data_IF_009965443907
#
_entry.id   IF_009965443907
#
_cell.length_a   1.000
_cell.length_b   1.000
_cell.length_c   1.000
_cell.angle_alpha   90.00
_cell.angle_beta   90.00
_cell.angle_gamma   90.00
#
_symmetry.space_group_name_H-M   'P 1'
#
loop_
_entity.id
_entity.type
_entity.pdbx_description
1 polymer ?
#
# COMPACT_ATOMS: atom_id res chain seq x y z
N UNK A 1 -5.75 -40.44 -3.22
CA UNK A 1 -6.14 -38.92 -3.43
C UNK A 1 -4.84 -38.00 -4.08
N UNK A 2 -4.56 -37.87 -4.83
CA UNK A 2 -3.05 -37.37 -5.66
C UNK A 2 -3.37 -35.98 -5.27
N UNK A 3 -2.69 -34.99 -4.40
CA UNK A 3 -2.81 -33.74 -4.08
C UNK A 3 -2.74 -33.22 -5.77
N UNK A 4 -3.12 -32.25 -6.42
CA UNK A 4 -2.77 -31.39 -7.48
C UNK A 4 -1.71 -30.41 -7.03
N UNK A 5 -0.68 -30.67 -7.79
CA UNK A 5 0.76 -29.99 -7.29
C UNK A 5 0.19 -27.93 -7.58
N UNK A 6 0.53 -27.48 -6.78
CA UNK A 6 0.58 -26.22 -6.62
C UNK A 6 1.46 -25.72 -7.84
N UNK A 7 0.90 -25.12 -8.84
CA UNK A 7 1.57 -24.45 -9.63
C UNK A 7 2.68 -23.09 -9.15
N UNK A 8 3.60 -23.44 -9.10
CA UNK A 8 4.75 -22.51 -8.51
C UNK A 8 4.65 -21.06 -9.35
N UNK A 9 4.38 -19.82 -8.68
CA UNK A 9 4.01 -18.68 -9.17
C UNK A 9 5.52 -17.83 -9.76
N UNK A 10 6.17 -17.81 -10.94
CA UNK A 10 7.78 -18.06 -11.68
C UNK A 10 8.22 -16.79 -11.35
N UNK A 11 7.62 -15.85 -10.25
CA UNK A 11 8.82 -14.76 -10.04
C UNK A 11 8.29 -14.34 -8.28
N UNK A 12 9.23 -14.90 -7.64
CA UNK A 12 9.32 -14.65 -6.16
C UNK A 12 9.96 -13.46 -5.70
N UNK A 13 9.47 -12.37 -5.13
CA UNK A 13 10.02 -11.72 -4.46
C UNK A 13 10.58 -12.19 -3.36
N UNK A 14 11.95 -11.94 -2.53
CA UNK A 14 12.28 -12.32 -1.40
C UNK A 14 11.65 -12.50 -0.26
N UNK A 15 12.10 -12.98 1.10
CA UNK A 15 11.27 -13.39 2.14
C UNK A 15 10.36 -12.06 2.64
N UNK A 16 9.07 -11.94 2.87
CA UNK A 16 8.73 -10.15 3.28
C UNK A 16 9.32 -9.97 4.69
N UNK A 17 10.06 -8.63 5.13
CA UNK A 17 10.37 -8.12 5.58
C UNK A 17 9.71 -7.20 6.77
N UNK A 18 10.04 -6.96 7.75
CA UNK A 18 9.25 -6.02 8.72
C UNK A 18 8.79 -4.39 8.02
N UNK A 19 9.46 -4.04 7.39
CA UNK A 19 9.03 -3.49 7.02
C UNK A 19 7.63 -3.53 5.79
N UNK A 20 7.10 -4.56 5.44
CA UNK A 20 6.82 -4.93 4.53
C UNK A 20 4.96 -5.13 5.30
N UNK A 21 5.57 -5.23 6.21
CA UNK A 21 3.89 -5.46 7.08
C UNK A 21 3.04 -4.42 7.37
N UNK A 22 1.49 -4.71 6.96
CA UNK A 22 0.62 -4.14 7.11
C UNK A 22 -0.27 -4.13 8.47
N UNK A 23 -0.48 -2.76 8.88
CA UNK A 23 -1.84 -2.79 9.95
C UNK A 23 -3.27 -3.29 9.65
N UNK A 24 -3.97 -3.98 10.69
CA UNK A 24 -5.05 -4.18 10.35
C UNK A 24 -6.18 -2.55 9.93
N UNK A 25 -7.18 -2.88 9.63
CA UNK A 25 -8.32 -1.89 9.03
C UNK A 25 -8.67 -2.04 10.21
N UNK A 26 -9.04 -0.62 10.71
CA UNK A 26 -9.61 0.13 12.29
C UNK A 26 -11.07 0.08 12.00
N UNK A 27 -11.62 -0.45 12.92
CA UNK A 27 -12.74 -0.98 13.71
C UNK A 27 -13.71 0.39 12.99
N UNK A 28 -13.54 1.43 13.07
CA UNK A 28 -13.58 2.88 12.63
C UNK A 28 -13.94 3.21 11.19
N UNK A 29 -13.17 2.47 10.56
CA UNK A 29 -12.84 3.06 9.48
C UNK A 29 -13.95 2.37 8.01
N UNK A 30 -15.01 2.95 6.91
CA UNK A 30 -15.57 2.19 6.20
C UNK A 30 -15.24 0.94 4.84
N UNK A 31 -14.82 -0.07 5.45
CA UNK A 31 -14.31 -0.97 4.26
C UNK A 31 -15.70 -1.32 3.57
N UNK A 32 -15.86 -1.83 2.88
CA UNK A 32 -16.67 -2.78 2.33
C UNK A 32 -16.80 -4.48 2.68
N UNK A 33 -17.72 -5.28 2.24
CA UNK A 33 -17.67 -6.48 2.76
C UNK A 33 -17.50 -7.49 1.19
N UNK A 34 -16.40 -8.14 0.74
CA UNK A 34 -16.23 -9.19 -0.10
C UNK A 34 -16.39 -10.51 0.68
N UNK A 35 -17.93 -10.63 0.12
CA UNK A 35 -17.87 -12.22 0.11
C UNK A 35 -18.27 -13.50 -1.00
N UNK A 36 -18.37 -13.16 -1.56
CA UNK A 36 -18.42 -13.91 -3.15
C UNK A 36 -16.89 -15.29 -3.31
N UNK A 37 -17.07 -15.97 -3.23
CA UNK A 37 -16.18 -17.01 -3.31
C UNK A 37 -15.00 -17.28 -4.39
N UNK A 38 -15.49 -16.65 -5.45
CA UNK A 38 -15.09 -16.31 -6.86
C UNK A 38 -14.47 -15.27 -6.62
N UNK A 39 -14.86 -14.01 -6.07
CA UNK A 39 -14.05 -12.88 -6.31
C UNK A 39 -12.59 -13.03 -4.88
N UNK A 40 -13.55 -13.96 -4.03
CA UNK A 40 -11.92 -14.17 -2.79
C UNK A 40 -11.13 -15.27 -3.66
N UNK A 41 -11.50 -15.92 -4.27
CA UNK A 41 -10.43 -16.77 -4.48
C UNK A 41 -9.81 -16.08 -5.68
N UNK A 42 -10.08 -15.22 -6.62
CA UNK A 42 -9.26 -14.68 -7.59
C UNK A 42 -8.49 -13.58 -7.10
N UNK A 43 -8.92 -13.06 -5.92
CA UNK A 43 -7.85 -11.66 -4.90
C UNK A 43 -6.90 -12.23 -4.27
N UNK A 44 -7.15 -13.93 -3.64
CA UNK A 44 -6.19 -14.59 -3.22
C UNK A 44 -4.99 -15.39 -4.74
N UNK A 45 -5.75 -15.34 -5.65
CA UNK A 45 -4.56 -15.95 -6.90
C UNK A 45 -3.79 -14.57 -7.14
N UNK A 46 -4.49 -13.73 -7.19
CA UNK A 46 -3.53 -12.51 -7.50
C UNK A 46 -2.28 -11.98 -6.65
N UNK A 47 -2.91 -12.44 -5.20
CA UNK A 47 -1.57 -12.05 -4.14
C UNK A 47 -0.84 -12.81 -4.58
N UNK A 48 -1.66 -14.42 -4.62
CA UNK A 48 -0.17 -15.21 -4.53
C UNK A 48 0.69 -14.92 -6.06
N UNK A 49 0.38 -14.31 -7.41
CA UNK A 49 0.97 -14.63 -8.54
C UNK A 49 1.60 -13.14 -8.10
N UNK A 50 1.97 -11.95 -7.58
CA UNK A 50 2.04 -11.59 -7.23
C UNK A 50 3.72 -11.22 -6.40
N UNK A 51 3.77 -12.66 -5.57
CA UNK A 51 4.01 -12.73 -4.25
C UNK A 51 3.89 -11.59 -2.91
N UNK A 52 2.58 -11.20 -2.80
CA UNK A 52 2.67 -9.91 -2.10
C UNK A 52 2.67 -10.47 -0.72
N UNK A 53 3.24 -9.86 0.34
CA UNK A 53 3.13 -9.80 1.62
C UNK A 53 1.85 -9.78 2.42
N UNK A 54 1.82 -10.94 3.37
CA UNK A 54 0.62 -10.62 4.04
C UNK A 54 1.06 -10.71 5.66
N UNK A 55 0.99 -9.98 6.22
CA UNK A 55 0.40 -9.73 7.77
C UNK A 55 -0.40 -10.25 8.74
N UNK A 56 -0.20 -11.21 9.41
CA UNK A 56 -0.85 -12.05 9.96
C UNK A 56 -0.59 -11.55 11.40
N UNK A 57 -1.73 -11.40 12.32
CA UNK A 57 -1.79 -10.74 13.60
C UNK A 57 -2.71 -12.06 14.54
N UNK A 58 -2.18 -12.29 15.41
CA UNK A 58 -2.54 -13.08 16.46
C UNK A 58 -3.12 -12.30 17.81
N UNK A 59 -3.94 -12.61 18.21
CA UNK A 59 -4.64 -11.84 19.15
C UNK A 59 -3.54 -11.58 20.48
N UNK A 60 -3.42 -10.62 21.00
CA UNK A 60 -2.80 -9.78 21.89
C UNK A 60 -1.34 -9.37 21.85
N UNK A 61 -0.90 -9.99 20.15
CA UNK A 61 0.58 -9.69 19.66
C UNK A 61 0.70 -8.00 18.72
N UNK A 62 1.55 -7.69 19.19
CA UNK A 62 1.60 -5.83 18.08
C UNK A 62 2.49 -6.42 17.20
N UNK A 63 3.22 -7.35 17.02
CA UNK A 63 4.06 -7.94 15.99
C UNK A 63 3.41 -8.85 14.73
N UNK A 64 3.17 -9.19 13.89
CA UNK A 64 2.91 -9.92 12.79
C UNK A 64 4.27 -10.98 12.64
N UNK A 65 3.07 -11.73 12.47
CA UNK A 65 3.99 -12.58 11.27
C UNK A 65 3.75 -12.74 10.23
N UNK A 66 5.01 -13.19 9.25
CA UNK A 66 4.63 -12.32 7.81
C UNK A 66 4.90 -13.59 7.19
N UNK A 67 4.38 -13.52 6.06
CA UNK A 67 4.68 -14.59 4.84
C UNK A 67 3.89 -14.23 3.55
N UNK A 68 3.13 -15.17 2.18
CA UNK A 68 3.21 -14.82 1.30
C UNK A 68 2.36 -16.28 1.27
N UNK A 69 0.88 -15.93 -0.12
CA UNK A 69 0.16 -16.79 -0.21
C UNK A 69 1.20 -18.17 -1.21
N UNK A 70 1.33 -18.55 -1.38
CA UNK A 70 2.28 -19.58 -2.15
C UNK A 70 1.40 -20.06 -3.20
N UNK A 71 0.24 -20.85 -3.39
CA UNK A 71 -0.79 -21.23 -4.35
C UNK A 71 -2.21 -21.34 -3.55
N UNK A 72 -2.95 -21.10 -4.64
CA UNK A 72 -4.07 -21.47 -4.28
C UNK A 72 -4.64 -22.19 -5.26
N UNK A 73 -5.44 -23.22 -4.47
CA UNK A 73 -6.27 -24.47 -5.12
C UNK A 73 -7.21 -23.61 -6.37
N UNK A 74 -7.31 -24.31 -7.85
CA UNK A 74 -7.83 -24.10 -9.15
C UNK A 74 -9.58 -24.10 -8.67
N UNK A 75 -9.52 -25.82 -7.81
CA UNK A 75 -11.22 -26.03 -8.16
C UNK A 75 -11.89 -25.79 -6.68
N UNK A 76 -10.98 -26.09 -5.60
CA UNK A 76 -11.51 -25.94 -4.06
C UNK A 76 -10.95 -24.66 -3.78
N UNK A 77 -11.87 -24.07 -2.12
CA UNK A 77 -11.71 -23.34 -2.07
C UNK A 77 -10.82 -22.77 -0.81
N UNK A 78 -9.37 -23.36 -1.56
CA UNK A 78 -8.41 -23.61 -0.37
C UNK A 78 -6.60 -23.06 -1.44
N UNK A 79 -6.15 -22.73 -0.11
CA UNK A 79 -4.45 -22.29 -0.71
C UNK A 79 -3.70 -22.24 0.24
N UNK A 80 -2.60 -22.16 -0.16
CA UNK A 80 -1.45 -22.25 0.99
C UNK A 80 -0.36 -21.27 1.31
N UNK A 81 -0.37 -21.39 2.48
CA UNK A 81 0.59 -20.17 3.10
C UNK A 81 1.73 -20.35 3.25
N UNK A 82 2.59 -19.46 2.30
CA UNK A 82 4.37 -19.71 3.37
C UNK A 82 4.99 -18.72 4.06
N UNK A 83 5.16 -19.08 5.22
CA UNK A 83 5.58 -17.92 6.17
C UNK A 83 7.09 -18.27 5.93
N UNK A 84 7.48 -17.01 6.95
CA UNK A 84 8.95 -17.19 7.00
C UNK A 84 9.44 -17.93 7.67
N UNK A 85 10.91 -18.24 7.46
CA UNK A 85 11.83 -19.08 8.23
C UNK A 85 11.79 -18.56 10.01
N UNK A 86 11.44 -19.96 10.22
CA UNK A 86 11.86 -19.70 12.05
C UNK A 86 10.04 -19.00 12.50
N UNK A 87 8.93 -18.44 11.78
CA UNK A 87 7.86 -18.54 11.88
C UNK A 87 6.95 -19.47 11.83
N UNK A 88 6.19 -19.21 13.10
CA UNK A 88 4.64 -20.30 13.54
C UNK A 88 3.58 -19.60 13.57
N UNK A 89 2.27 -20.19 13.37
CA UNK A 89 1.17 -19.40 13.89
C UNK A 89 0.40 -20.04 14.90
N UNK A 90 0.29 -19.60 16.61
CA UNK A 90 -0.13 -20.22 17.31
C UNK A 90 -1.52 -20.43 16.66
N UNK A 91 -2.61 -21.62 17.88
CA UNK A 91 -3.61 -22.01 17.70
C UNK A 91 -4.55 -20.96 17.66
N UNK A 92 -5.92 -20.71 17.43
CA UNK A 92 -6.80 -19.60 17.35
C UNK A 92 -7.14 -18.95 16.35
N UNK A 93 -7.92 -17.67 16.42
CA UNK A 93 -7.78 -16.95 15.49
C UNK A 93 -6.94 -15.51 15.15
N UNK A 94 -6.77 -15.90 13.45
CA UNK A 94 -5.75 -14.84 13.16
C UNK A 94 -6.01 -13.65 12.26
N UNK A 95 -6.13 -12.71 12.29
CA UNK A 95 -6.12 -11.61 11.30
C UNK A 95 -5.20 -11.51 10.08
N UNK A 96 -5.41 -11.54 9.35
CA UNK A 96 -4.90 -12.03 7.63
C UNK A 96 -4.96 -10.30 7.12
N UNK A 97 -3.94 -9.75 6.80
CA UNK A 97 -3.76 -8.28 6.11
C UNK A 97 -3.02 -8.46 5.14
N UNK A 98 -3.22 -7.63 3.96
CA UNK A 98 -2.81 -7.58 2.21
C UNK A 98 -2.86 -6.29 1.86
N UNK A 99 -2.23 -5.97 0.90
CA UNK A 99 -2.30 -4.72 -0.08
C UNK A 99 -2.82 -5.55 -1.48
N UNK A 100 -4.04 -5.06 -1.60
CA UNK A 100 -4.59 -5.49 -3.43
C UNK A 100 -3.86 -4.62 -3.99
N UNK A 101 -3.27 -4.38 -5.08
CA UNK A 101 -3.11 -3.06 -5.55
C UNK A 101 -3.13 -2.24 -4.65
N UNK A 102 -4.11 -0.89 -4.67
CA UNK A 102 -4.34 0.35 -3.58
C UNK A 102 -5.14 0.01 -2.71
N UNK A 103 -5.85 -0.96 -2.67
CA UNK A 103 -6.92 -1.53 -1.46
C UNK A 103 -6.14 -2.00 -0.28
N UNK A 104 -6.52 -1.85 0.60
CA UNK A 104 -6.21 -3.09 1.58
C UNK A 104 -7.23 -4.20 2.00
N UNK A 105 -6.93 -5.69 2.15
CA UNK A 105 -7.64 -7.01 2.08
C UNK A 105 -7.13 -7.27 4.14
N UNK A 106 -8.83 -7.55 4.58
CA UNK A 106 -8.70 -8.20 5.38
C UNK A 106 -9.29 -9.18 5.57
N UNK A 107 -8.62 -10.03 6.15
CA UNK A 107 -10.01 -11.30 6.93
C UNK A 107 -9.75 -12.28 8.05
N UNK A 108 -9.90 -12.72 8.41
CA UNK A 108 -10.15 -13.91 9.53
C UNK A 108 -10.27 -15.41 9.57
N UNK A 109 -9.42 -15.69 9.66
CA UNK A 109 -9.39 -17.64 9.77
C UNK A 109 -8.85 -17.94 11.40
N UNK A 110 -10.05 -19.14 11.97
CA UNK A 110 -9.54 -19.37 13.51
C UNK A 110 -9.43 -20.84 13.01
N UNK A 111 -8.00 -21.67 13.52
CA UNK A 111 -8.04 -23.01 13.59
C UNK A 111 -7.29 -23.30 14.79
N UNK A 112 -7.89 -24.97 15.04
CA UNK A 112 -7.32 -25.56 15.94
C UNK A 112 -5.85 -25.85 16.50
N UNK A 113 -5.86 -26.26 15.20
CA UNK A 113 -3.73 -26.26 15.15
C UNK A 113 -3.32 -26.03 13.44
N UNK A 114 -2.29 -25.19 13.49
CA UNK A 114 -2.14 -24.26 12.03
C UNK A 114 -0.82 -25.33 11.77
N UNK A 115 -1.34 -26.65 11.16
CA UNK A 115 -0.37 -27.75 10.62
C UNK A 115 -0.01 -27.69 9.45
N UNK A 116 1.32 -27.04 9.28
CA UNK A 116 2.11 -27.38 8.48
C UNK A 116 2.14 -28.69 7.17
N UNK A 117 2.48 -28.60 6.35
CA UNK A 117 2.66 -29.59 4.98
C UNK A 117 3.99 -30.70 5.53
N UNK A 118 3.60 -31.77 5.54
CA UNK A 118 4.91 -33.03 5.99
C UNK A 118 6.44 -32.77 5.01
N UNK A 119 7.19 -32.38 5.97
CA UNK A 119 8.54 -32.11 5.76
C UNK A 119 8.89 -30.63 5.23
N UNK A 120 7.68 -29.49 5.53
CA UNK A 120 7.66 -28.66 4.73
C UNK A 120 7.15 -27.92 5.72
N UNK A 121 7.68 -26.93 7.19
CA UNK A 121 7.35 -26.45 8.33
C UNK A 121 6.63 -25.23 7.70
N UNK A 122 6.97 -24.42 6.98
CA UNK A 122 6.56 -22.72 6.81
C UNK A 122 5.60 -23.08 5.74
N UNK A 123 4.59 -24.27 5.56
CA UNK A 123 3.93 -24.07 4.89
C UNK A 123 2.65 -24.63 5.04
N UNK A 124 1.67 -24.08 5.23
CA UNK A 124 0.30 -24.09 6.34
C UNK A 124 -1.16 -24.07 4.82
N UNK A 125 -1.67 -25.60 4.73
CA UNK A 125 -2.90 -25.25 4.08
C UNK A 125 -4.07 -24.61 4.71
N UNK A 126 -4.62 -23.72 4.15
CA UNK A 126 -5.85 -22.98 4.72
C UNK A 126 -7.09 -23.00 3.77
N UNK A 127 -8.28 -22.91 4.13
CA UNK A 127 -9.53 -22.41 3.77
C UNK A 127 -9.66 -21.73 3.51
N UNK A 128 -10.55 -21.00 1.97
CA UNK A 128 -11.13 -19.86 2.13
C UNK A 128 -11.97 -19.17 3.23
N UNK A 129 -11.84 -17.37 3.28
CA UNK A 129 -12.44 -17.05 4.57
C UNK A 129 -13.70 -17.03 3.80
N UNK A 130 -14.67 -16.99 4.88
CA UNK A 130 -16.16 -17.08 4.29
C UNK A 130 -16.53 -15.28 3.74
N UNK A 131 -15.70 -14.32 4.46
CA UNK A 131 -15.81 -12.92 3.80
C UNK A 131 -14.46 -11.86 3.66
N UNK A 132 -14.32 -10.91 3.36
CA UNK A 132 -13.52 -10.15 3.62
C UNK A 132 -13.82 -8.92 3.67
N UNK A 133 -13.04 -7.93 4.19
CA UNK A 133 -13.13 -6.62 4.36
C UNK A 133 -12.15 -6.08 3.77
N UNK A 134 -12.65 -5.23 2.57
CA UNK A 134 -11.71 -4.57 1.79
C UNK A 134 -11.89 -3.04 2.52
N UNK A 135 -10.73 -2.02 2.22
CA UNK A 135 -10.57 -0.53 2.80
C UNK A 135 -10.01 -0.14 0.75
N UNK A 136 -10.83 0.37 0.59
CA UNK A 136 -10.59 1.03 -0.77
C UNK A 136 -10.12 2.68 -0.24
N UNK A 137 -9.26 3.53 0.25
CA UNK A 137 -9.43 4.42 0.99
C UNK A 137 -8.79 5.75 0.05
N UNK A 138 -8.97 5.51 -1.41
CA UNK A 138 -8.42 6.26 -2.12
C UNK A 138 -9.59 6.54 -3.13
N UNK A 139 -10.34 7.45 -3.62
CA UNK A 139 -11.19 8.07 -4.60
C UNK A 139 -10.68 8.60 -5.82
N UNK A 140 -9.15 8.78 -6.23
CA UNK A 140 -8.82 8.52 -6.81
C UNK A 140 -7.87 8.04 -7.37
N UNK A 141 -6.81 7.57 -8.61
CA UNK A 141 -5.87 6.86 -8.71
C UNK A 141 -4.80 7.87 -8.75
N UNK A 142 -3.35 7.08 -8.02
CA UNK A 142 -2.19 7.57 -8.33
C UNK A 142 -0.85 7.62 -9.65
N UNK A 143 -0.58 8.42 -9.94
CA UNK A 143 0.44 8.85 -10.91
C UNK A 143 1.64 9.17 -10.42
N UNK A 144 2.64 7.74 -10.29
CA UNK A 144 4.33 7.92 -9.71
C UNK A 144 4.83 9.36 -10.71
N UNK A 145 5.61 10.39 -10.28
CA UNK A 145 6.78 11.65 -11.20
C UNK A 145 7.33 10.24 -11.97
N UNK A 146 7.61 10.83 -13.03
CA UNK A 146 8.75 9.44 -13.85
C UNK A 146 10.22 10.19 -13.08
N UNK A 147 11.30 8.60 -13.21
CA UNK A 147 12.49 8.79 -12.72
C UNK A 147 13.08 9.77 -14.16
N UNK A 148 13.79 10.79 -13.35
CA UNK A 148 14.53 11.93 -14.04
C UNK A 148 14.30 12.97 -14.32
N UNK A 149 12.63 13.37 -13.71
CA UNK A 149 11.80 14.44 -13.89
C UNK A 149 11.76 15.62 -12.63
N UNK A 150 12.43 16.37 -12.27
CA UNK A 150 12.70 17.37 -11.36
C UNK A 150 11.21 18.27 -11.01
N UNK A 151 10.03 17.49 -10.58
CA UNK A 151 8.78 18.20 -10.28
C UNK A 151 8.66 18.59 -8.60
N UNK A 152 8.59 19.97 -8.26
CA UNK A 152 8.61 20.69 -6.99
C UNK A 152 7.81 20.94 -6.71
N UNK A 153 7.25 21.18 -4.87
CA UNK A 153 6.19 21.56 -4.67
C UNK A 153 7.08 22.75 -3.68
N UNK A 154 7.09 23.97 -4.21
CA UNK A 154 7.26 25.34 -2.93
C UNK A 154 6.56 26.23 -2.67
N UNK A 155 7.13 26.14 -1.07
CA UNK A 155 6.38 26.76 -0.13
C UNK A 155 6.84 27.72 0.79
N UNK A 156 6.29 28.34 1.34
CA UNK A 156 7.18 29.33 2.33
C UNK A 156 6.20 28.75 4.11
N UNK A 157 7.84 28.07 4.77
CA UNK A 157 7.44 27.56 6.22
C UNK A 157 8.19 28.00 6.96
N UNK A 158 7.10 29.37 7.95
CA UNK A 158 7.73 30.11 8.85
C UNK A 158 8.98 30.95 8.59
N UNK A 159 8.34 32.15 7.43
CA UNK A 159 9.54 33.04 6.69
C UNK A 159 10.56 32.16 6.12
N UNK A 160 10.47 30.64 5.82
CA UNK A 160 11.92 29.61 5.30
C UNK A 160 11.13 29.43 4.20
N UNK A 161 12.03 29.49 2.89
CA UNK A 161 11.14 29.12 1.48
C UNK A 161 11.92 27.28 1.34
N UNK A 162 10.60 26.30 1.30
CA UNK A 162 10.72 24.87 1.42
C UNK A 162 10.89 24.97 -0.14
N UNK A 163 11.96 24.02 -0.79
CA UNK A 163 11.62 23.30 -2.14
C UNK A 163 12.19 21.56 -1.84
N UNK A 164 10.52 21.18 -1.98
CA UNK A 164 9.96 19.84 -1.48
C UNK A 164 9.87 19.08 -3.10
N UNK A 165 10.68 17.86 -2.50
CA UNK A 165 10.34 16.52 -4.35
C UNK A 165 8.72 16.09 -4.25
N UNK A 166 8.47 15.79 -5.96
CA UNK A 166 7.07 15.63 -5.64
C UNK A 166 7.04 13.88 -5.76
N UNK A 167 6.41 13.44 -5.18
CA UNK A 167 6.71 11.61 -5.56
C UNK A 167 5.52 10.73 -6.20
N UNK A 168 4.03 11.55 -6.01
CA UNK A 168 2.98 10.94 -6.54
C UNK A 168 1.92 11.87 -6.69
N UNK A 169 1.04 12.16 -7.61
CA UNK A 169 -0.13 12.60 -8.11
C UNK A 169 -1.59 11.75 -7.95
N UNK A 170 -2.38 12.63 -7.23
CA UNK A 170 -3.63 12.22 -7.69
C UNK A 170 -5.15 13.52 -7.86
N UNK A 171 -6.11 13.00 -8.10
CA UNK A 171 -6.87 14.02 -8.35
C UNK A 171 -7.09 14.86 -7.17
N UNK A 172 -7.08 13.67 -6.18
CA UNK A 172 -7.54 14.09 -4.78
C UNK A 172 -6.35 14.69 -4.11
N UNK A 173 -5.01 14.77 -4.43
CA UNK A 173 -3.97 15.19 -3.46
C UNK A 173 -2.71 14.64 -4.15
N UNK A 174 -1.21 14.71 -3.16
CA UNK A 174 -0.18 14.70 -3.86
C UNK A 174 0.88 14.08 -2.88
N UNK A 175 1.79 13.63 -3.28
CA UNK A 175 2.90 12.90 -2.28
C UNK A 175 4.07 13.81 -2.14
N UNK A 176 4.48 14.03 -1.29
CA UNK A 176 6.07 15.02 -0.88
C UNK A 176 6.96 14.36 -0.37
N UNK A 177 7.82 14.74 -0.66
CA UNK A 177 9.22 14.67 0.25
C UNK A 177 10.62 15.37 0.62
N UNK A 178 10.47 15.13 1.71
CA UNK A 178 11.24 16.16 2.97
C UNK A 178 12.69 15.57 3.52
N UNK A 179 13.35 16.27 3.58
CA UNK A 179 14.27 16.29 5.08
C UNK A 179 13.70 16.37 6.45
N UNK A 180 13.99 15.28 6.93
CA UNK A 180 13.41 15.16 8.31
C UNK A 180 13.78 16.52 9.20
N UNK A 181 14.45 17.66 9.00
CA UNK A 181 14.68 18.83 9.15
C UNK A 181 13.47 20.13 8.86
N UNK A 182 13.26 19.60 7.84
CA UNK A 182 12.49 20.70 6.82
C UNK A 182 10.87 20.05 7.81
N UNK A 183 10.81 18.67 7.99
CA UNK A 183 9.21 18.06 7.88
C UNK A 183 9.31 18.37 10.08
N UNK A 184 9.54 19.27 10.43
CA UNK A 184 9.59 19.65 12.08
C UNK A 184 8.02 20.67 11.72
N UNK A 185 7.45 19.95 12.65
CA UNK A 185 6.18 20.62 12.74
C UNK A 185 5.02 20.31 11.62
N UNK A 186 5.05 19.06 10.92
CA UNK A 186 4.49 19.02 9.97
C UNK A 186 3.45 17.57 10.23
N UNK A 187 2.35 18.23 11.45
CA UNK A 187 1.45 17.37 11.69
C UNK A 187 0.53 16.86 11.10
N UNK A 188 -0.12 15.83 11.29
CA UNK A 188 -1.33 15.58 10.16
C UNK A 188 -2.61 16.55 10.54
N UNK A 189 -3.55 17.26 10.08
CA UNK A 189 -4.00 18.30 9.70
C UNK A 189 -3.60 19.59 9.59
N UNK A 190 -2.55 19.54 9.56
CA UNK A 190 -1.78 20.97 9.23
C UNK A 190 -2.31 21.05 7.54
N UNK A 191 -2.49 22.66 7.32
CA UNK A 191 -3.26 23.25 6.08
C UNK A 191 -1.59 24.09 5.87
N UNK A 192 -0.94 23.82 4.43
CA UNK A 192 0.21 24.85 4.03
C UNK A 192 -0.21 25.14 2.85
N UNK A 193 -0.42 26.69 2.90
CA UNK A 193 -1.14 27.39 1.96
C UNK A 193 -0.03 27.92 0.48
N UNK A 194 -0.60 28.30 -0.48
CA UNK A 194 0.01 28.78 -1.36
C UNK A 194 1.06 28.47 -1.83
N UNK A 195 1.35 26.64 -1.95
CA UNK A 195 1.82 26.01 -2.32
C UNK A 195 1.83 25.80 -3.73
N UNK A 196 3.36 26.12 -4.24
CA UNK A 196 3.16 26.11 -5.83
C UNK A 196 4.01 24.72 -6.63
N UNK A 197 2.88 24.21 -7.14
CA UNK A 197 4.03 22.80 -7.70
C UNK A 197 4.16 23.52 -9.13
N UNK A 198 5.77 23.28 -9.06
CA UNK A 198 6.64 23.77 -10.68
C UNK A 198 6.87 22.02 -11.05
N UNK A 199 6.10 22.02 -12.23
CA UNK A 199 5.81 20.91 -13.12
C UNK A 199 6.62 20.41 -14.23
N UNK A 200 6.85 21.69 -14.72
CA UNK A 200 8.37 21.55 -15.76
C UNK A 200 8.28 23.38 -16.21
N UNK A 201 8.86 23.85 -17.03
CA UNK A 201 9.06 25.23 -17.07
C UNK A 201 8.58 26.35 -17.47
N UNK A 202 6.73 26.02 -17.90
CA UNK A 202 6.04 26.85 -18.37
C UNK A 202 4.69 26.42 -17.44
N UNK A 203 4.50 25.44 -16.78
CA UNK A 203 3.60 24.73 -16.04
C UNK A 203 3.93 24.53 -14.20
N UNK A 204 3.49 26.05 -13.79
CA UNK A 204 3.17 26.21 -12.22
C UNK A 204 1.31 26.34 -11.71
N UNK A 205 0.92 25.03 -10.58
CA UNK A 205 0.02 25.35 -10.35
C UNK A 205 -0.09 25.55 -8.64
N UNK A 206 -1.07 26.59 -8.35
CA UNK A 206 -0.93 27.18 -6.97
C UNK A 206 -2.35 26.48 -6.41
N UNK A 207 -1.49 25.79 -5.14
CA UNK A 207 -2.78 25.17 -4.54
C UNK A 207 -2.88 24.91 -2.91
N UNK A 208 -3.70 25.07 -2.31
CA UNK A 208 -3.85 24.76 -0.79
C UNK A 208 -3.73 22.93 -0.49
N UNK A 209 -2.98 22.42 0.61
CA UNK A 209 -2.80 21.66 1.08
C UNK A 209 -3.43 20.99 2.37
N UNK A 210 -3.77 20.10 3.18
CA UNK A 210 -3.63 19.62 4.13
C UNK A 210 -3.02 18.37 4.08
N UNK A 211 -1.96 18.26 5.61
CA UNK A 211 -1.37 16.63 5.77
C UNK A 211 -2.36 15.92 6.10
N UNK A 212 -1.95 15.03 5.70
CA UNK A 212 -3.10 13.93 5.87
C UNK A 212 -2.43 12.13 6.64
N UNK A 213 -1.08 12.25 6.30
CA UNK A 213 -0.30 11.71 7.07
C UNK A 213 1.18 11.81 7.16
N UNK A 214 1.82 11.00 7.46
CA UNK A 214 3.38 11.39 7.34
C UNK A 214 4.09 9.73 7.71
N UNK A 215 5.27 9.52 6.81
CA UNK A 215 6.11 8.34 7.47
C UNK A 215 7.70 8.86 7.12
N UNK A 216 8.39 7.86 7.96
CA UNK A 216 10.21 8.15 7.93
C UNK A 216 10.09 7.10 6.65
N UNK A 217 11.73 7.07 5.66
CA UNK A 217 12.02 5.94 4.96
C UNK A 217 13.14 6.67 4.80
N UNK A 218 14.26 5.37 4.53
CA UNK A 218 15.42 5.54 3.88
C UNK A 218 15.67 5.63 2.59
N UNK A 219 15.61 6.88 1.83
CA UNK A 219 16.11 7.07 0.14
C UNK A 219 18.04 6.42 0.78
N UNK A 220 18.55 5.44 -0.68
CA UNK A 220 19.68 5.54 -0.74
C UNK A 220 20.44 6.76 -0.80
N UNK A 221 20.20 7.69 -1.67
CA UNK A 221 20.98 9.14 -1.96
C UNK A 221 20.67 10.02 -0.81
N UNK A 222 19.70 10.26 -0.63
CA UNK A 222 19.24 11.09 0.47
C UNK A 222 19.33 10.78 2.43
N UNK A 223 19.57 9.90 2.51
CA UNK A 223 19.41 9.22 3.56
C UNK A 223 18.19 8.90 4.10
N UNK A 224 18.10 9.83 5.55
CA UNK A 224 16.39 9.70 6.18
C UNK A 224 16.00 10.77 5.36
N UNK A 225 14.54 10.23 4.79
CA UNK A 225 13.52 11.51 4.30
C UNK A 225 12.39 11.07 4.99
N UNK A 226 11.28 12.10 4.86
CA UNK A 226 10.31 11.57 5.19
C UNK A 226 8.90 11.68 3.88
N UNK A 227 7.96 11.02 3.92
CA UNK A 227 7.17 11.30 2.79
C UNK A 227 5.48 11.94 3.75
N UNK A 228 5.17 13.04 2.88
CA UNK A 228 4.45 13.52 3.47
C UNK A 228 2.80 13.59 2.38
N UNK A 229 1.93 12.44 3.01
CA UNK A 229 0.56 12.65 1.90
C UNK A 229 -0.08 13.96 2.51
N UNK A 230 -0.26 14.39 1.29
CA UNK A 230 -1.05 15.79 1.17
C UNK A 230 -2.25 15.36 1.00
N UNK A 231 -3.13 16.52 0.65
CA UNK A 231 -4.99 16.35 0.03
C UNK A 231 -5.17 17.77 -0.07
N UNK A 232 -5.60 17.77 -1.62
CA UNK A 232 -6.00 19.35 -1.93
C UNK A 232 -7.17 19.93 -1.10
N UNK A 233 -6.85 20.73 -0.88
CA UNK A 233 -8.08 21.68 -0.08
C UNK A 233 -8.74 23.11 -0.76
N UNK A 234 -9.89 23.08 -0.45
CA UNK A 234 -10.57 24.31 -1.35
C UNK A 234 -9.95 24.38 -2.82
N UNK A 235 -10.08 22.85 -3.92
CA UNK A 235 -9.71 23.39 -5.42
C UNK A 235 -10.76 23.81 -5.72
N UNK A 236 -10.51 24.67 -6.64
CA UNK A 236 -11.37 25.21 -8.00
C UNK A 236 -11.49 24.45 -8.82
N UNK A 237 -12.61 24.25 -9.61
CA UNK A 237 -12.95 23.71 -11.03
C UNK A 237 -11.46 23.77 -12.30
N UNK A 238 -11.08 24.80 -12.31
CA UNK A 238 -9.56 25.17 -12.84
C UNK A 238 -8.14 24.20 -12.41
N UNK A 239 -8.30 24.39 -11.08
CA UNK A 239 -6.98 24.18 -10.71
C UNK A 239 -7.14 22.52 -10.73
N UNK A 240 -8.52 22.20 -10.32
CA UNK A 240 -8.96 20.69 -10.81
C UNK A 240 -8.51 19.97 -12.18
N UNK A 241 -8.74 21.03 -13.41
CA UNK A 241 -8.38 20.35 -14.09
C UNK A 241 -6.57 20.53 -15.09
N UNK A 242 -6.48 21.65 -14.35
CA UNK A 242 -4.73 21.60 -14.66
C UNK A 242 -4.09 20.34 -13.98
N UNK A 243 -4.20 20.11 -12.75
CA UNK A 243 -3.87 18.89 -12.22
C UNK A 243 -4.38 17.63 -12.95
N UNK A 244 -5.24 17.51 -13.76
CA UNK A 244 -5.59 16.47 -14.37
C UNK A 244 -5.22 16.17 -15.43
N UNK A 245 -5.06 17.73 -16.33
CA UNK A 245 -4.21 17.46 -17.31
C UNK A 245 -2.86 16.62 -17.04
N UNK A 246 -2.24 17.52 -16.05
CA UNK A 246 -0.70 17.01 -15.51
C UNK A 246 -1.11 15.46 -15.71
N UNK A 247 -1.72 15.11 -14.90
CA UNK A 247 -1.76 13.75 -14.47
C UNK A 247 -1.96 12.87 -16.44
N UNK A 248 -2.76 13.30 -17.04
CA UNK A 248 -2.54 12.06 -18.35
C UNK A 248 -1.61 12.78 -19.43
N UNK A 249 -1.01 13.65 -18.92
CA UNK A 249 0.58 13.78 -20.02
C UNK A 249 1.75 13.14 -19.40
N UNK A 250 1.03 12.90 -17.19
CA UNK A 250 2.45 11.74 -16.64
C UNK A 250 1.98 10.06 -17.58
N UNK A 251 0.87 9.94 -17.69
CA UNK A 251 0.45 8.24 -17.76
C UNK A 251 0.41 8.08 -19.13
N UNK A 252 0.45 8.90 -20.28
CA UNK A 252 1.04 8.69 -21.57
C UNK A 252 3.15 8.76 -21.36
N UNK A 253 3.47 9.42 -20.87
CA UNK A 253 4.79 9.53 -21.36
C UNK A 253 5.62 8.01 -20.28
N UNK A 254 4.72 7.63 -19.32
CA UNK A 254 5.20 6.28 -18.81
C UNK A 254 4.51 5.01 -19.74
N UNK A 255 3.77 4.87 -20.76
CA UNK A 255 3.42 4.10 -21.21
C UNK A 255 4.08 4.10 -22.64
N UNK A 256 4.84 5.29 -23.11
CA UNK A 256 5.89 5.05 -24.30
C UNK A 256 7.50 4.60 -24.03
N UNK A 257 7.55 4.37 -23.10
CA UNK A 257 8.49 3.40 -22.25
C UNK A 257 8.56 1.59 -22.25
#
# INVERSE_FOLDING_TARGET
>A
MMLNEPIAVPIRKGPPRPQDAITPIPASASSHEMASEDEIGDTLTLLASHGDAISMYVPGSREPVLGRILSVDPELPHFVMELNEGASLPPGKITFVAVLRTAKLQFRLSNTDWDSLPGQPQLIPMTFPETCAVLDRRSSERVETPLGTSFTAVLELHGIDQEWSIYDFSLGGVGLHCSKSQAKGLLKGRKLLDVQFELDEETVIVAELEIRFTRAFRSFLAGEQIHLGCMFVNMTPETESQIKSVMDHLNHASRTR
#
